data_IF_505653288992
#
_entry.id   IF_505653288992
#
_cell.length_a   1.000
_cell.length_b   1.000
_cell.length_c   1.000
_cell.angle_alpha   90.00
_cell.angle_beta   90.00
_cell.angle_gamma   90.00
#
_symmetry.space_group_name_H-M   'P 1'
#
loop_
_entity.id
_entity.type
_entity.pdbx_description
1 polymer ?
#
# COMPACT_ATOMS: atom_id res chain seq x y z
N UNK A 1 -16.33 -5.62 -19.27
CA UNK A 1 -16.12 -7.07 -19.68
C UNK A 1 -15.12 -7.55 -20.09
N UNK A 2 -14.61 -7.23 -21.55
CA UNK A 2 -13.15 -7.83 -22.24
C UNK A 2 -12.15 -7.22 -21.68
N UNK A 3 -11.93 -6.05 -21.15
CA UNK A 3 -10.77 -5.68 -20.52
C UNK A 3 -10.17 -6.44 -19.16
N UNK A 4 -11.23 -7.30 -18.56
CA UNK A 4 -11.41 -7.78 -17.22
C UNK A 4 -10.56 -9.60 -17.69
N UNK A 5 -11.01 -9.58 -18.06
CA UNK A 5 -10.92 -10.98 -19.25
C UNK A 5 -9.58 -10.98 -19.86
N UNK A 6 -9.00 -9.90 -20.79
CA UNK A 6 -7.49 -9.53 -21.27
C UNK A 6 -6.67 -9.83 -19.83
N UNK A 7 -6.84 -8.69 -18.77
CA UNK A 7 -5.45 -8.99 -17.80
C UNK A 7 -5.87 -10.10 -17.33
N UNK A 8 -6.95 -10.79 -16.77
CA UNK A 8 -6.62 -11.93 -15.82
C UNK A 8 -5.77 -12.98 -16.84
N UNK A 9 -6.10 -13.19 -18.58
CA UNK A 9 -5.57 -14.13 -18.75
C UNK A 9 -3.92 -13.82 -18.94
N UNK A 10 -3.35 -11.74 -18.77
CA UNK A 10 -2.22 -11.77 -18.77
C UNK A 10 -1.50 -12.38 -17.71
N UNK A 11 -2.44 -11.72 -16.65
CA UNK A 11 -1.84 -12.43 -14.86
C UNK A 11 -1.66 -14.05 -15.06
N UNK A 12 -2.44 -14.57 -16.12
CA UNK A 12 -2.18 -16.22 -15.97
C UNK A 12 -0.81 -16.43 -16.77
N UNK A 13 -0.68 -15.97 -17.48
CA UNK A 13 0.57 -16.03 -18.57
C UNK A 13 1.63 -15.88 -18.22
N UNK A 14 1.72 -14.42 -17.10
CA UNK A 14 2.71 -14.05 -16.27
C UNK A 14 2.81 -15.05 -15.56
N UNK A 15 2.18 -15.81 -14.41
CA UNK A 15 2.23 -16.90 -13.13
C UNK A 15 2.59 -18.21 -13.77
N UNK A 16 2.52 -18.76 -15.23
CA UNK A 16 2.38 -19.66 -16.04
C UNK A 16 4.24 -19.59 -15.96
N UNK A 17 4.13 -18.62 -16.74
CA UNK A 17 5.46 -18.11 -17.34
C UNK A 17 6.79 -18.12 -16.18
N UNK A 18 6.21 -17.28 -14.88
CA UNK A 18 7.16 -17.41 -13.69
C UNK A 18 7.58 -19.12 -13.11
N UNK A 19 6.51 -19.63 -12.99
CA UNK A 19 6.15 -21.04 -12.36
C UNK A 19 6.91 -22.27 -13.04
N UNK A 20 6.84 -21.84 -14.95
CA UNK A 20 7.99 -22.76 -15.67
C UNK A 20 9.08 -22.33 -15.47
N UNK A 21 9.24 -21.08 -15.60
CA UNK A 21 10.94 -20.45 -15.29
C UNK A 21 11.55 -20.84 -14.31
N UNK A 22 10.61 -20.60 -12.62
CA UNK A 22 11.10 -20.99 -11.46
C UNK A 22 11.95 -22.44 -11.04
N UNK A 23 10.47 -23.65 -11.58
CA UNK A 23 11.01 -24.98 -11.94
C UNK A 23 11.99 -25.81 -12.67
N UNK A 24 12.34 -24.31 -14.06
CA UNK A 24 13.34 -25.24 -14.65
C UNK A 24 14.47 -24.50 -14.46
N UNK A 25 14.69 -23.54 -13.62
CA UNK A 25 16.38 -23.03 -12.82
C UNK A 25 16.37 -23.84 -11.56
N UNK A 26 15.22 -23.98 -10.83
CA UNK A 26 15.40 -24.06 -9.19
C UNK A 26 14.78 -25.58 -8.92
N UNK A 27 14.29 -26.31 -9.97
CA UNK A 27 13.81 -27.91 -9.87
C UNK A 27 12.61 -27.85 -8.88
N UNK A 28 12.44 -27.00 -7.91
CA UNK A 28 11.40 -27.28 -6.96
C UNK A 28 10.90 -25.73 -6.62
N UNK A 29 9.65 -25.61 -7.13
CA UNK A 29 9.28 -24.24 -6.16
C UNK A 29 9.17 -24.07 -4.83
N UNK A 30 9.69 -22.66 -3.95
CA UNK A 30 9.78 -23.08 -2.87
C UNK A 30 9.15 -23.51 -2.03
N UNK A 31 9.41 -24.14 -0.98
CA UNK A 31 7.85 -24.83 -0.31
C UNK A 31 7.65 -23.80 0.55
N UNK A 32 5.97 -23.74 0.90
CA UNK A 32 5.48 -22.89 1.74
C UNK A 32 5.74 -23.05 3.16
N UNK A 33 6.28 -21.89 3.59
CA UNK A 33 6.97 -22.17 5.11
C UNK A 33 5.90 -22.38 6.36
N UNK A 34 6.56 -23.51 6.33
CA UNK A 34 5.53 -25.07 7.04
C UNK A 34 5.69 -24.10 8.87
N UNK A 35 4.78 -24.17 9.64
CA UNK A 35 4.77 -23.18 10.86
C UNK A 35 4.42 -24.42 12.21
N UNK A 36 4.98 -24.69 12.80
CA UNK A 36 4.75 -25.17 13.68
C UNK A 36 3.41 -24.53 14.96
N UNK A 37 3.31 -23.29 15.18
CA UNK A 37 2.49 -22.47 15.88
C UNK A 37 1.15 -22.85 15.38
N UNK A 38 0.11 -23.04 16.73
CA UNK A 38 -0.98 -23.49 16.36
C UNK A 38 -1.92 -22.21 17.42
N UNK A 39 -3.19 -21.67 16.82
CA UNK A 39 -3.86 -20.62 17.42
C UNK A 39 -3.67 -19.17 16.97
N UNK A 40 -4.11 -18.57 17.95
CA UNK A 40 -3.96 -16.97 18.36
C UNK A 40 -2.73 -16.91 18.21
N UNK A 41 -1.66 -17.41 18.47
CA UNK A 41 -0.15 -17.06 18.27
C UNK A 41 0.50 -17.17 16.74
N UNK A 42 -0.39 -18.23 15.75
CA UNK A 42 0.00 -17.59 14.46
C UNK A 42 -0.60 -16.57 13.97
N UNK A 43 -1.42 -15.86 14.17
CA UNK A 43 -1.84 -14.69 14.15
C UNK A 43 -1.17 -13.51 14.49
N UNK A 44 -0.77 -13.41 15.41
CA UNK A 44 0.56 -12.29 15.98
C UNK A 44 1.85 -12.16 15.50
N UNK A 45 2.28 -14.14 15.68
CA UNK A 45 3.69 -14.37 15.34
C UNK A 45 4.18 -15.22 14.02
N UNK A 46 3.02 -15.50 13.53
CA UNK A 46 2.87 -16.42 12.37
C UNK A 46 3.49 -16.12 11.36
N UNK A 47 4.21 -16.81 10.32
CA UNK A 47 4.52 -16.63 8.83
C UNK A 47 2.83 -15.83 8.16
N UNK A 48 3.00 -14.83 7.97
CA UNK A 48 1.47 -13.92 7.14
C UNK A 48 1.98 -14.49 6.04
N UNK A 49 1.08 -15.07 5.98
CA UNK A 49 0.72 -15.88 4.54
C UNK A 49 0.72 -14.79 3.16
N UNK A 50 1.79 -14.55 2.16
CA UNK A 50 1.54 -12.98 1.50
C UNK A 50 -0.41 -13.18 0.82
N UNK A 51 -0.46 -14.31 0.84
CA UNK A 51 -2.15 -14.43 0.22
C UNK A 51 -2.83 -13.15 1.07
N UNK A 52 -3.47 -13.68 2.62
CA UNK A 52 -3.69 -12.91 3.78
C UNK A 52 -3.33 -11.23 3.20
N UNK A 53 -1.86 -10.83 3.55
CA UNK A 53 -1.86 -9.49 2.98
C UNK A 53 -2.44 -9.08 1.75
N UNK A 54 -2.17 -9.82 0.67
CA UNK A 54 -2.91 -8.80 -0.46
C UNK A 54 -4.97 -9.09 -0.51
N UNK A 55 -5.13 -10.08 0.15
CA UNK A 55 -6.44 -10.23 0.13
C UNK A 55 -7.48 -8.72 1.03
N UNK A 56 -6.69 -8.70 2.09
CA UNK A 56 -6.56 -7.38 3.21
C UNK A 56 -6.55 -6.16 2.69
N UNK A 57 -5.15 -5.97 1.44
CA UNK A 57 -5.01 -5.31 0.86
C UNK A 57 -6.16 -4.62 -0.23
N UNK A 58 -6.68 -5.75 -0.66
CA UNK A 58 -7.40 -5.65 -1.82
C UNK A 58 -9.14 -4.76 -1.10
N UNK A 59 -9.33 -5.79 0.24
CA UNK A 59 -10.62 -5.59 0.95
C UNK A 59 -10.70 -3.53 1.05
N UNK A 60 -9.47 -3.49 2.17
CA UNK A 60 -8.84 -2.17 2.51
C UNK A 60 -9.06 -1.06 1.09
N UNK A 61 -8.56 -1.25 -0.34
CA UNK A 61 -8.65 -0.73 -1.13
C UNK A 61 -10.16 -0.13 -1.77
N UNK A 62 -11.07 -1.38 -1.52
CA UNK A 62 -12.34 -1.55 -2.06
C UNK A 62 -13.06 -0.32 -1.09
N UNK A 63 -12.92 -0.95 0.13
CA UNK A 63 -13.00 0.60 1.26
C UNK A 63 -12.75 1.43 1.18
N UNK A 64 -11.37 2.18 0.83
CA UNK A 64 -11.28 3.44 0.02
C UNK A 64 -11.73 3.90 -0.54
N UNK A 65 -12.22 3.01 -1.51
CA UNK A 65 -12.73 3.80 -2.96
C UNK A 65 -14.10 4.22 -2.52
N UNK A 66 -14.37 3.25 -1.52
CA UNK A 66 -16.10 3.55 -1.44
C UNK A 66 -16.43 4.96 -0.29
N UNK A 67 -15.41 4.46 0.25
CA UNK A 67 -15.17 6.00 1.70
C UNK A 67 -14.49 7.15 0.86
N UNK A 68 -13.78 7.29 0.57
CA UNK A 68 -13.22 8.55 0.07
C UNK A 68 -13.64 8.50 -1.73
N UNK A 69 -14.78 7.92 -2.25
CA UNK A 69 -14.79 8.09 -3.70
C UNK A 69 -13.99 8.28 -4.99
N UNK A 70 -12.85 7.92 -4.56
CA UNK A 70 -11.32 8.51 -5.01
C UNK A 70 -10.59 6.51 -4.90
N UNK A 71 -9.81 6.36 -6.00
CA UNK A 71 -8.93 5.35 -5.97
C UNK A 71 -8.01 5.87 -4.73
N UNK A 72 -7.26 4.74 -4.10
CA UNK A 72 -6.13 4.57 -3.34
C UNK A 72 -4.72 5.25 -3.93
N UNK A 73 -4.62 6.90 -3.25
CA UNK A 73 -3.83 7.49 -3.70
C UNK A 73 -2.63 6.92 -2.08
N UNK A 74 -1.50 7.63 -2.63
CA UNK A 74 -0.17 7.43 -1.55
C UNK A 74 1.04 8.73 -2.01
N UNK A 75 0.82 9.21 -3.60
CA UNK A 75 1.86 10.33 -4.13
C UNK A 75 1.67 11.35 -3.05
N UNK A 76 -0.08 11.81 -3.02
CA UNK A 76 -0.83 13.19 -3.26
C UNK A 76 -0.35 13.31 -1.80
N UNK A 77 -0.29 12.79 -0.53
CA UNK A 77 0.62 13.10 0.58
C UNK A 77 1.69 13.69 0.68
N UNK A 78 2.60 13.04 0.07
CA UNK A 78 4.01 13.30 -0.17
C UNK A 78 4.09 14.74 -0.99
N UNK A 79 3.03 15.23 -1.76
CA UNK A 79 3.27 16.22 -2.65
C UNK A 79 2.94 17.19 -1.54
N UNK A 80 1.61 17.31 -0.30
CA UNK A 80 0.89 17.91 0.14
C UNK A 80 2.45 18.56 1.43
N UNK A 81 3.15 17.37 1.72
CA UNK A 81 4.16 17.58 2.79
C UNK A 81 5.13 18.42 2.16
N UNK A 82 5.69 18.29 1.12
CA UNK A 82 6.55 18.92 0.24
C UNK A 82 5.84 20.38 0.07
N UNK A 83 5.02 20.74 -0.76
CA UNK A 83 4.31 22.13 -0.56
C UNK A 83 4.06 22.22 0.57
N UNK A 84 3.70 21.88 1.96
CA UNK A 84 3.62 22.82 3.23
C UNK A 84 5.03 23.23 3.58
N UNK A 85 5.82 22.02 3.88
CA UNK A 85 7.12 22.54 3.72
C UNK A 85 7.99 23.67 3.01
N UNK A 86 7.68 23.52 1.98
CA UNK A 86 8.29 24.98 0.75
C UNK A 86 7.20 26.21 1.61
N UNK A 87 5.94 26.10 1.43
CA UNK A 87 5.16 27.04 1.77
C UNK A 87 5.98 27.78 3.27
N UNK A 88 6.28 26.90 4.42
CA UNK A 88 7.06 27.02 5.71
C UNK A 88 8.13 27.52 5.50
N UNK A 89 8.89 27.73 4.54
CA UNK A 89 10.33 28.12 3.81
C UNK A 89 9.84 29.39 3.01
N UNK A 90 8.82 30.18 2.61
CA UNK A 90 8.47 31.27 2.12
C UNK A 90 8.11 31.23 0.56
N UNK A 91 7.83 29.68 0.43
CA UNK A 91 7.73 29.57 -1.26
C UNK A 91 6.45 29.71 -1.78
N UNK A 92 5.68 30.83 -2.25
CA UNK A 92 4.33 30.87 -3.15
C UNK A 92 3.86 29.67 -3.76
N UNK A 93 3.90 28.13 -3.08
CA UNK A 93 3.34 27.25 -3.58
C UNK A 93 1.91 26.95 -4.14
N UNK A 94 0.80 28.00 -3.50
CA UNK A 94 -0.31 27.84 -3.77
C UNK A 94 -0.27 28.95 -5.11
N UNK A 95 0.89 29.50 -5.66
CA UNK A 95 0.53 29.51 -7.41
C UNK A 95 0.73 28.85 -8.11
N UNK A 96 1.49 27.49 -7.98
CA UNK A 96 1.48 26.55 -8.90
C UNK A 96 0.09 25.96 -9.26
N UNK A 97 0.33 25.94 -10.53
CA UNK A 97 -0.98 25.58 -11.44
C UNK A 97 -1.86 24.28 -11.04
N UNK A 98 -0.61 23.21 -10.15
CA UNK A 98 -0.93 22.37 -9.47
C UNK A 98 -1.94 22.30 -8.31
N UNK A 99 -1.68 23.59 -7.78
CA UNK A 99 -2.36 23.81 -6.29
C UNK A 99 -3.76 24.74 -6.49
N UNK A 100 -3.42 25.27 -7.88
CA UNK A 100 -4.79 25.96 -8.13
C UNK A 100 -6.27 25.17 -8.43
N UNK A 101 -6.20 23.87 -8.59
CA UNK A 101 -7.48 23.34 -8.53
C UNK A 101 -8.23 23.15 -7.88
N UNK A 102 -9.60 22.93 -7.93
CA UNK A 102 -10.44 23.17 -6.32
C UNK A 102 -10.25 22.08 -4.97
N UNK A 103 -10.01 21.25 -5.16
CA UNK A 103 -9.84 20.03 -4.91
C UNK A 103 -8.69 20.22 -4.18
N UNK A 104 -7.20 20.97 -4.98
CA UNK A 104 -5.90 20.36 -4.05
C UNK A 104 -5.18 22.11 -3.45
N UNK A 105 -6.47 22.82 -3.81
CA UNK A 105 -6.33 24.53 -3.26
C UNK A 105 -6.32 23.80 -1.59
N UNK A 106 -8.09 23.00 -1.31
CA UNK A 106 -8.70 22.84 -0.28
C UNK A 106 -7.91 21.90 0.61
N UNK A 107 -6.86 20.96 -0.21
CA UNK A 107 -6.12 20.02 0.85
C UNK A 107 -5.14 21.42 0.85
N UNK A 108 -4.21 22.01 0.54
CA UNK A 108 -3.43 23.27 0.72
C UNK A 108 -3.99 23.73 1.58
N UNK A 109 -4.79 24.33 1.74
CA UNK A 109 -5.12 25.22 2.59
C UNK A 109 -5.74 24.79 4.03
N UNK A 110 -6.13 23.39 3.99
CA UNK A 110 -6.80 22.30 4.73
C UNK A 110 -5.20 22.16 5.95
N UNK A 111 -5.26 21.77 7.01
CA UNK A 111 -4.19 21.09 8.09
C UNK A 111 -3.75 19.41 7.20
N UNK A 112 -2.83 18.81 7.07
CA UNK A 112 -1.88 17.50 7.59
C UNK A 112 -3.25 16.79 7.80
N UNK A 113 -3.53 16.92 9.15
CA UNK A 113 -4.55 15.68 9.29
C UNK A 113 -5.76 15.42 9.24
N UNK A 114 -6.05 16.76 8.26
CA UNK A 114 -7.57 16.52 7.13
C UNK A 114 -7.68 16.15 5.99
N UNK A 115 -6.62 15.70 5.52
CA UNK A 115 -6.09 14.86 4.68
C UNK A 115 -6.21 13.33 4.40
N UNK A 116 -6.99 13.67 3.55
CA UNK A 116 -7.51 11.30 3.62
C UNK A 116 -6.62 10.91 3.58
N UNK A 117 -5.54 10.90 2.36
CA UNK A 117 -4.44 10.50 2.22
C UNK A 117 -2.98 10.57 2.95
N UNK A 118 -2.75 11.54 3.42
CA UNK A 118 -1.87 11.77 4.85
C UNK A 118 -2.17 10.77 5.95
N UNK A 119 -3.35 10.77 6.89
CA UNK A 119 -3.82 9.78 7.37
C UNK A 119 -3.91 8.62 7.52
N UNK A 120 -4.50 7.79 6.16
CA UNK A 120 -4.06 6.88 5.46
C UNK A 120 -2.68 6.38 5.69
N UNK A 121 -1.95 6.89 5.25
CA UNK A 121 -0.35 7.12 4.87
C UNK A 121 0.33 6.76 6.09
N UNK A 122 -0.28 7.43 7.20
CA UNK A 122 0.50 7.52 8.73
C UNK A 122 -0.22 6.31 9.19
N UNK A 123 -1.67 5.95 9.35
CA UNK A 123 -1.98 4.49 9.65
C UNK A 123 -1.42 3.26 9.14
N UNK A 124 -1.06 3.11 8.21
CA UNK A 124 -0.03 2.39 7.25
C UNK A 124 1.09 2.16 7.61
N UNK A 125 1.92 3.58 8.03
CA UNK A 125 3.56 3.05 8.94
C UNK A 125 3.18 3.01 10.15
N UNK A 126 2.10 3.12 10.87
CA UNK A 126 2.28 2.45 12.49
C UNK A 126 1.73 0.76 12.09
N UNK A 127 0.53 0.42 11.30
CA UNK A 127 0.56 -0.69 11.49
C UNK A 127 1.36 -1.68 10.94
N UNK A 128 2.43 -1.35 9.95
CA UNK A 128 3.63 -1.89 9.56
C UNK A 128 4.34 -1.67 10.46
N UNK A 129 4.89 -1.07 11.15
CA UNK A 129 5.61 -1.10 12.50
C UNK A 129 5.10 -1.91 13.76
N UNK A 130 3.49 -1.42 13.94
CA UNK A 130 3.40 -2.97 14.97
C UNK A 130 3.51 -4.47 14.29
N UNK A 131 3.85 -4.58 13.13
CA UNK A 131 3.14 -6.11 12.53
C UNK A 131 4.67 -6.12 12.68
N UNK A 132 5.78 -5.50 12.42
CA UNK A 132 6.95 -5.54 12.31
C UNK A 132 7.60 -5.54 13.41
N UNK A 133 7.14 -5.47 14.52
CA UNK A 133 7.44 -5.51 15.98
C UNK A 133 7.28 -6.87 16.22
N UNK A 134 5.63 -6.77 16.11
CA UNK A 134 4.94 -8.48 16.47
C UNK A 134 5.21 -9.36 15.61
N UNK A 135 5.71 -9.11 14.93
CA UNK A 135 6.40 -10.47 14.21
C UNK A 135 7.11 -10.96 14.69
N UNK A 136 8.74 -10.05 15.37
CA UNK A 136 9.91 -10.10 15.84
C UNK A 136 10.84 -9.98 15.02
N UNK A 137 10.62 -9.45 13.79
CA UNK A 137 11.24 -8.83 12.41
C UNK A 137 12.00 -7.21 12.34
N UNK A 138 11.65 -6.72 13.71
CA UNK A 138 12.28 -5.55 13.89
C UNK A 138 13.44 -5.17 13.72
N UNK A 139 14.22 -5.55 12.74
CA UNK A 139 15.50 -5.28 12.54
C UNK A 139 16.18 -3.95 12.35
N UNK A 140 16.43 -2.95 13.44
CA UNK A 140 16.73 -1.87 12.77
C UNK A 140 18.58 -1.69 12.96
N UNK A 141 19.12 -2.03 11.33
CA UNK A 141 20.63 -2.32 11.51
C UNK A 141 20.86 -1.21 11.91
#
# INVERSE_FOLDING_TARGET
MPALIVNLALFALIALVTVKLEKRRHGQLEAPVTTEHRGLSRVLRGPWILVWGAVALALLNYATLALAGRPWGITSAFALWGAKAASGLGVDVGSWVFWQSAANAKALAAPVWEDITSVMDIGIMLGALLAAGLAGRFAPS
#
